data_IF_537896639008
#
_entry.id   IF_537896639008
#
_cell.length_a   1.000
_cell.length_b   1.000
_cell.length_c   1.000
_cell.angle_alpha   90.00
_cell.angle_beta   90.00
_cell.angle_gamma   90.00
#
_symmetry.space_group_name_H-M   'P 1'
#
loop_
_entity.id
_entity.type
_entity.pdbx_description
1 polymer ?
#
# COMPACT_ATOMS: atom_id res chain seq x y z
N UNK A 1 -28.70 8.27 39.79
CA UNK A 1 -27.58 7.01 40.12
C UNK A 1 -27.13 6.92 38.38
N UNK A 2 -25.77 7.42 38.56
CA UNK A 2 -25.37 6.95 36.93
C UNK A 2 -24.78 5.42 37.41
N UNK A 3 -25.11 4.89 36.22
CA UNK A 3 -24.73 3.79 36.12
C UNK A 3 -23.67 3.76 34.73
N UNK A 4 -22.47 3.77 35.01
CA UNK A 4 -21.84 3.85 33.78
C UNK A 4 -21.10 2.23 33.51
N UNK A 5 -21.58 1.85 32.28
CA UNK A 5 -21.50 0.42 32.22
C UNK A 5 -19.44 0.28 31.81
N UNK A 6 -18.97 -0.42 32.46
CA UNK A 6 -17.60 -0.42 32.44
C UNK A 6 -17.07 -0.82 31.36
N UNK A 7 -16.40 -0.61 30.28
CA UNK A 7 -15.21 -0.77 29.16
C UNK A 7 -15.23 -2.28 29.09
N UNK A 8 -15.70 -3.31 27.84
CA UNK A 8 -15.16 -4.40 27.84
C UNK A 8 -13.68 -4.51 27.49
N UNK A 9 -13.25 -3.51 27.05
CA UNK A 9 -11.77 -3.27 26.75
C UNK A 9 -10.82 -2.34 28.30
N UNK A 10 -11.62 -2.50 29.54
CA UNK A 10 -10.88 -2.26 30.47
C UNK A 10 -9.82 -2.69 30.91
N UNK A 11 -9.51 -4.26 30.39
CA UNK A 11 -7.88 -4.78 30.81
C UNK A 11 -8.03 -5.40 29.63
N UNK A 12 -7.87 -4.81 28.26
CA UNK A 12 -7.04 -5.11 27.44
C UNK A 12 -5.51 -4.78 27.62
N UNK A 13 -4.52 -5.82 27.08
CA UNK A 13 -3.30 -5.98 27.12
C UNK A 13 -2.89 -6.32 26.32
N UNK A 14 -1.73 -5.21 25.84
CA UNK A 14 -0.68 -6.23 25.00
C UNK A 14 0.09 -7.25 25.12
N UNK A 15 -0.04 -8.38 24.37
CA UNK A 15 1.13 -8.95 25.05
C UNK A 15 1.84 -9.59 23.93
N UNK A 16 2.86 -9.52 23.66
CA UNK A 16 4.20 -9.46 22.74
C UNK A 16 4.31 -11.11 22.69
N UNK A 17 4.45 -11.12 21.32
CA UNK A 17 4.65 -13.03 20.83
C UNK A 17 6.23 -12.71 21.48
N UNK A 18 6.48 -14.16 21.98
CA UNK A 18 8.23 -14.61 21.77
C UNK A 18 8.81 -14.18 20.75
N UNK A 19 10.15 -14.44 21.14
CA UNK A 19 11.60 -14.17 20.18
C UNK A 19 11.51 -15.13 19.31
N UNK A 20 10.67 -16.50 19.15
CA UNK A 20 11.01 -17.12 18.13
C UNK A 20 9.87 -16.51 16.85
N UNK A 21 8.45 -16.42 17.31
CA UNK A 21 7.65 -16.24 16.77
C UNK A 21 8.01 -14.32 16.20
N UNK A 22 9.30 -13.93 16.02
CA UNK A 22 9.77 -12.39 15.16
C UNK A 22 10.88 -12.84 14.04
N UNK A 23 9.80 -12.00 13.22
CA UNK A 23 10.73 -12.15 11.89
C UNK A 23 12.00 -11.23 11.89
N UNK A 24 12.72 -11.50 11.94
CA UNK A 24 14.25 -11.10 12.06
C UNK A 24 14.68 -10.74 10.84
N UNK A 25 15.54 -10.23 11.50
CA UNK A 25 16.82 -9.57 9.69
C UNK A 25 15.85 -8.74 8.69
N UNK A 26 14.84 -7.90 9.24
CA UNK A 26 14.33 -6.27 8.40
C UNK A 26 14.85 -5.58 8.37
N UNK A 27 15.61 -5.22 7.02
CA UNK A 27 15.82 -4.03 6.70
C UNK A 27 14.90 -2.99 6.09
N UNK A 28 14.40 -2.64 7.06
CA UNK A 28 13.01 -1.96 7.37
C UNK A 28 13.56 -0.22 7.04
N UNK A 29 12.95 0.40 5.64
CA UNK A 29 13.38 2.13 5.76
C UNK A 29 12.62 2.90 6.80
N UNK A 30 12.74 3.90 7.26
CA UNK A 30 12.11 5.43 7.79
C UNK A 30 12.04 6.29 6.40
N UNK A 31 11.40 6.30 5.40
CA UNK A 31 11.37 6.97 4.72
C UNK A 31 10.28 8.55 5.24
N UNK A 32 10.51 9.29 4.91
CA UNK A 32 9.60 10.61 5.64
C UNK A 32 8.52 10.57 4.47
N UNK A 33 7.61 9.79 4.79
CA UNK A 33 6.18 9.79 3.91
C UNK A 33 5.17 9.85 4.81
N UNK A 34 4.04 10.18 4.26
CA UNK A 34 2.97 9.99 5.59
C UNK A 34 1.86 8.67 5.16
N UNK A 35 2.39 7.91 3.78
CA UNK A 35 1.75 6.87 3.65
C UNK A 35 1.92 5.59 4.48
N UNK A 36 1.17 4.44 4.17
CA UNK A 36 1.68 3.45 4.45
C UNK A 36 3.18 2.61 4.16
N UNK A 37 4.15 2.31 5.57
CA UNK A 37 5.38 2.04 5.53
C UNK A 37 5.12 0.31 5.29
N UNK A 38 4.35 -0.13 5.96
CA UNK A 38 3.85 -1.79 6.21
C UNK A 38 2.20 -1.75 6.19
N UNK A 39 2.34 -3.21 5.20
CA UNK A 39 0.98 -3.70 5.03
C UNK A 39 1.19 -5.38 4.85
N UNK A 40 -0.23 -5.70 5.42
CA UNK A 40 -0.32 -7.42 5.26
C UNK A 40 -1.72 -7.69 4.50
N UNK A 41 -1.80 -8.64 3.65
CA UNK A 41 -2.84 -9.13 3.01
C UNK A 41 -2.80 -10.48 4.05
N UNK A 42 -3.75 -11.78 3.69
CA UNK A 42 -4.17 -12.84 4.38
C UNK A 42 -2.21 -13.60 4.44
N UNK A 43 -2.12 -13.24 3.53
CA UNK A 43 -0.65 -14.19 3.20
C UNK A 43 0.94 -13.91 2.70
N UNK A 44 0.74 -12.82 3.27
CA UNK A 44 2.24 -11.44 2.89
C UNK A 44 2.15 -10.28 3.65
N UNK A 45 3.34 -10.14 4.35
CA UNK A 45 3.68 -8.67 5.13
C UNK A 45 4.49 -7.82 3.32
N UNK A 46 4.42 -6.63 2.81
CA UNK A 46 5.12 -5.99 2.04
C UNK A 46 5.37 -4.81 3.63
N UNK A 47 6.64 -4.21 3.16
CA UNK A 47 6.96 -2.84 4.03
C UNK A 47 8.50 -2.44 3.33
N UNK A 48 8.32 -1.22 3.51
CA UNK A 48 9.49 -0.15 2.98
C UNK A 48 11.14 -0.70 3.19
N UNK A 49 11.64 -0.60 2.50
CA UNK A 49 13.13 -1.50 2.43
C UNK A 49 13.69 -0.12 2.86
N UNK A 50 15.06 -0.36 3.65
CA UNK A 50 16.22 0.96 3.93
C UNK A 50 16.66 1.60 2.23
N UNK A 51 16.29 0.32 0.98
CA UNK A 51 16.96 1.24 -0.31
C UNK A 51 15.77 1.81 -0.96
N UNK A 52 15.67 3.11 -1.83
CA UNK A 52 15.13 4.03 -2.45
C UNK A 52 14.41 2.77 -3.48
N UNK A 53 12.95 3.08 -3.48
CA UNK A 53 12.23 1.93 -4.96
C UNK A 53 11.91 0.74 -4.19
N UNK A 54 12.91 -0.08 -3.56
CA UNK A 54 13.15 -1.68 -2.96
C UNK A 54 11.68 -1.63 -1.64
N UNK A 55 10.78 -2.76 -1.67
CA UNK A 55 10.14 -3.22 -0.77
C UNK A 55 10.72 -4.49 -0.54
N UNK A 56 10.20 -5.12 0.87
CA UNK A 56 10.67 -6.02 1.26
C UNK A 56 9.25 -7.24 2.17
N UNK A 57 9.13 -7.86 1.21
CA UNK A 57 8.18 -8.53 1.06
C UNK A 57 8.52 -10.41 2.02
N UNK A 58 7.60 -10.54 2.47
CA UNK A 58 7.51 -11.33 3.46
C UNK A 58 6.37 -12.55 3.92
N UNK A 59 6.27 -13.95 3.51
CA UNK A 59 5.27 -14.63 4.34
C UNK A 59 4.99 -14.87 5.30
N UNK A 60 3.52 -14.38 5.58
CA UNK A 60 2.94 -14.92 7.11
C UNK A 60 2.66 -16.01 7.22
N UNK A 61 2.52 -17.11 6.28
CA UNK A 61 2.75 -18.38 6.42
C UNK A 61 4.10 -19.10 6.25
N UNK A 62 4.33 -19.59 7.91
CA UNK A 62 5.53 -20.53 8.13
C UNK A 62 5.50 -21.90 7.86
N UNK A 63 6.25 -22.25 6.57
CA UNK A 63 5.77 -24.24 6.81
C UNK A 63 6.91 -24.42 7.49
N UNK A 64 6.58 -24.77 8.84
CA UNK A 64 7.06 -25.10 10.02
C UNK A 64 8.75 -24.53 10.49
N UNK A 65 9.65 -25.04 11.24
CA UNK A 65 10.79 -24.83 11.57
C UNK A 65 11.66 -23.78 10.14
N UNK A 66 11.08 -23.25 9.63
CA UNK A 66 11.83 -22.32 8.36
C UNK A 66 11.67 -20.95 8.71
N UNK A 67 12.74 -20.30 9.06
CA UNK A 67 12.69 -18.70 9.22
C UNK A 67 12.15 -18.08 7.75
N UNK A 68 10.77 -17.67 8.36
CA UNK A 68 10.46 -16.71 7.54
C UNK A 68 11.54 -15.52 6.42
N UNK A 69 11.58 -16.11 5.46
CA UNK A 69 12.59 -15.30 4.26
C UNK A 69 12.15 -14.10 3.99
N UNK A 70 12.88 -12.86 4.37
CA UNK A 70 12.69 -11.51 3.38
C UNK A 70 13.03 -11.93 1.80
N UNK A 71 12.45 -11.12 0.80
CA UNK A 71 12.08 -11.10 -0.22
C UNK A 71 12.11 -9.64 -0.29
N UNK A 72 12.71 -9.33 -1.82
CA UNK A 72 13.00 -7.78 -2.17
C UNK A 72 12.71 -7.06 -3.52
N UNK A 73 11.71 -6.92 -3.57
CA UNK A 73 11.20 -6.49 -4.94
C UNK A 73 11.62 -4.84 -5.20
N UNK A 74 12.34 -4.77 -5.90
CA UNK A 74 12.76 -3.85 -7.33
C UNK A 74 11.17 -2.84 -7.69
N UNK A 75 10.80 -2.03 -7.58
CA UNK A 75 9.76 -1.87 -7.30
C UNK A 75 9.43 -0.13 -8.43
N UNK A 76 10.26 0.71 -7.90
CA UNK A 76 10.62 2.06 -8.30
C UNK A 76 11.91 2.60 -8.52
N UNK A 77 11.84 3.57 -9.29
CA UNK A 77 13.36 4.26 -9.14
C UNK A 77 13.30 5.21 -8.14
N UNK A 78 12.46 5.55 -7.77
CA UNK A 78 12.95 6.42 -6.56
C UNK A 78 11.84 5.83 -5.19
N UNK A 79 12.04 6.69 -4.18
CA UNK A 79 10.99 5.99 -2.76
C UNK A 79 9.92 6.07 -2.73
N UNK A 80 9.47 4.72 -2.50
CA UNK A 80 8.51 4.39 -2.07
C UNK A 80 7.31 5.28 -1.14
N UNK A 81 6.39 5.85 -1.34
CA UNK A 81 5.39 6.62 -0.09
C UNK A 81 4.55 6.23 0.16
N UNK A 82 3.98 5.20 -0.46
CA UNK A 82 2.60 4.46 -0.32
C UNK A 82 2.42 3.46 -0.64
N UNK A 83 1.64 1.97 -0.18
CA UNK A 83 1.80 0.54 -0.73
C UNK A 83 0.19 0.19 0.35
N UNK A 84 -0.59 -0.29 -0.96
CA UNK A 84 -1.96 -1.19 -0.26
C UNK A 84 -2.08 -2.49 -0.86
N UNK A 85 -2.55 -3.69 -0.57
CA UNK A 85 -2.62 -4.75 -0.49
C UNK A 85 -4.89 -4.51 -1.18
N UNK A 86 -4.74 -5.42 -2.00
CA UNK A 86 -6.11 -5.32 -2.64
C UNK A 86 -6.94 -6.36 -1.35
N UNK A 87 -8.34 -5.83 -0.80
CA UNK A 87 -8.93 -6.31 -0.10
C UNK A 87 -10.13 -7.48 -0.94
N UNK A 88 -9.96 -7.44 -2.18
CA UNK A 88 -10.28 -8.93 -2.91
C UNK A 88 -9.12 -9.85 -3.31
N UNK A 89 -8.05 -9.60 -3.67
CA UNK A 89 -6.85 -10.52 -3.94
C UNK A 89 -6.00 -10.62 -2.63
N UNK A 90 -5.22 -11.01 -2.60
CA UNK A 90 -4.00 -11.08 -0.95
C UNK A 90 -2.63 -11.25 -2.04
N UNK A 91 -2.91 -11.11 -3.12
CA UNK A 91 -1.85 -11.31 -4.16
C UNK A 91 -1.21 -10.34 -4.66
N UNK A 92 -2.47 -8.77 -5.16
CA UNK A 92 -2.54 -8.13 -5.41
C UNK A 92 -2.00 -6.36 -4.80
N UNK A 93 -1.13 -6.27 -4.87
CA UNK A 93 -0.56 -5.45 -4.20
C UNK A 93 -0.06 -3.84 -5.11
N UNK A 94 -0.79 -2.83 -5.05
CA UNK A 94 -0.74 -1.42 -5.33
C UNK A 94 0.77 -0.53 -4.49
N UNK A 95 1.45 0.10 -5.49
CA UNK A 95 2.87 0.78 -5.04
C UNK A 95 2.44 2.13 -5.47
N UNK A 96 3.17 3.41 -4.53
CA UNK A 96 3.13 4.89 -5.15
C UNK A 96 4.41 5.21 -4.83
N UNK A 97 4.67 6.34 -5.06
CA UNK A 97 6.42 6.64 -5.10
C UNK A 97 6.60 8.14 -5.77
N UNK A 98 7.64 8.64 -5.36
CA UNK A 98 8.05 9.95 -5.92
C UNK A 98 8.72 9.87 -7.38
N UNK A 99 8.47 8.76 -7.69
CA UNK A 99 8.83 8.46 -9.40
C UNK A 99 7.55 8.82 -9.88
N UNK A 100 6.50 9.58 -9.25
CA UNK A 100 5.09 10.35 -10.15
C UNK A 100 4.80 8.90 -10.85
N UNK A 101 4.46 7.56 -10.37
CA UNK A 101 3.93 6.42 -11.21
C UNK A 101 3.30 5.82 -9.99
N UNK A 102 2.13 5.12 -10.23
CA UNK A 102 1.58 3.63 -9.45
C UNK A 102 1.44 2.63 -9.91
N UNK A 103 2.05 1.84 -9.16
CA UNK A 103 2.69 0.13 -9.99
C UNK A 103 1.28 -0.64 -9.58
N UNK A 104 1.17 -1.63 -10.35
CA UNK A 104 0.68 -2.32 -9.44
C UNK A 104 1.46 -4.06 -9.80
N UNK A 105 1.69 -4.83 -8.86
CA UNK A 105 2.46 -6.24 -8.52
C UNK A 105 1.57 -7.33 -8.42
N UNK A 106 2.00 -8.36 -9.43
CA UNK A 106 1.00 -9.74 -8.49
C UNK A 106 1.85 -10.22 -8.61
N UNK A 107 1.83 -10.36 -6.99
CA UNK A 107 3.19 -10.96 -6.45
C UNK A 107 2.79 -12.95 -6.38
N UNK A 108 3.66 -13.55 -6.25
CA UNK A 108 3.48 -15.31 -6.40
C UNK A 108 3.48 -15.85 -5.04
N UNK A 109 2.94 -16.66 -4.88
CA UNK A 109 2.83 -17.64 -3.73
C UNK A 109 4.39 -17.97 -3.15
N UNK A 110 3.96 -17.59 -1.60
CA UNK A 110 5.46 -17.95 -0.73
C UNK A 110 6.30 -19.53 -1.76
N UNK A 111 7.71 -19.05 -1.80
CA UNK A 111 8.54 -20.12 -2.08
C UNK A 111 8.17 -19.79 -3.55
N UNK A 112 7.50 -18.88 -4.89
CA UNK A 112 7.85 -18.24 -5.82
C UNK A 112 8.75 -17.42 -6.22
N UNK A 113 9.48 -16.88 -7.35
CA UNK A 113 10.15 -15.80 -7.77
C UNK A 113 9.14 -14.67 -7.87
N UNK A 114 9.75 -13.15 -7.02
CA UNK A 114 9.25 -12.25 -7.12
C UNK A 114 9.01 -11.37 -8.96
N UNK A 115 8.22 -11.01 -9.33
CA UNK A 115 7.72 -10.38 -10.45
C UNK A 115 8.93 -9.39 -10.72
N UNK A 116 9.42 -9.61 -12.20
CA UNK A 116 10.64 -8.60 -12.68
C UNK A 116 10.31 -7.12 -13.13
N UNK A 117 8.33 -7.11 -13.58
CA UNK A 117 7.50 -6.17 -13.81
C UNK A 117 6.25 -5.96 -13.00
N UNK A 118 5.97 -4.57 -13.17
CA UNK A 118 4.62 -4.46 -12.73
C UNK A 118 3.63 -4.93 -13.69
N UNK A 119 2.52 -5.27 -13.07
CA UNK A 119 1.48 -5.73 -14.53
C UNK A 119 0.95 -4.59 -14.58
N UNK A 120 0.78 -3.49 -13.80
CA UNK A 120 -0.15 -2.39 -14.53
C UNK A 120 1.06 -1.72 -14.19
N UNK A 121 1.14 -0.15 -14.62
CA UNK A 121 1.23 0.98 -14.71
C UNK A 121 0.64 2.49 -14.85
N UNK A 122 0.30 2.96 -13.99
CA UNK A 122 -0.96 4.20 -13.85
C UNK A 122 0.21 5.43 -13.61
N UNK A 123 0.12 6.52 -14.47
CA UNK A 123 0.47 7.83 -14.59
C UNK A 123 1.17 7.68 -15.49
N UNK A 124 2.05 8.85 -15.71
CA UNK A 124 2.97 8.99 -14.87
C UNK A 124 1.59 10.64 -14.24
N UNK A 125 1.70 11.38 -13.02
CA UNK A 125 1.27 11.98 -12.36
C UNK A 125 2.07 13.26 -12.20
N UNK A 126 1.76 14.15 -12.04
CA UNK A 126 2.06 15.23 -12.34
C UNK A 126 3.41 16.00 -11.20
N UNK A 127 3.17 15.42 -10.07
CA UNK A 127 4.31 15.13 -8.70
C UNK A 127 3.99 13.74 -8.05
N UNK A 128 4.72 13.62 -7.21
CA UNK A 128 5.12 12.41 -6.35
C UNK A 128 3.45 11.80 -5.88
N UNK A 129 3.21 10.15 -6.17
CA UNK A 129 2.28 10.09 -5.87
C UNK A 129 2.42 9.70 -3.87
N UNK A 130 1.01 10.56 -3.20
CA UNK A 130 1.49 10.73 -1.81
C UNK A 130 0.21 9.40 -0.70
N UNK A 131 -0.46 9.59 -1.68
CA UNK A 131 -1.19 8.50 -0.82
C UNK A 131 -2.15 7.46 -1.97
N UNK A 132 -2.14 5.91 -1.46
CA UNK A 132 -2.78 5.28 -2.20
C UNK A 132 -3.56 4.25 -1.27
N UNK A 133 -5.04 3.75 -2.02
CA UNK A 133 -6.46 3.30 -1.63
C UNK A 133 -6.52 2.44 -2.02
N UNK A 134 -6.91 1.32 -1.84
CA UNK A 134 -7.80 -0.14 -2.44
C UNK A 134 -9.48 0.85 -2.11
N UNK A 135 -10.30 0.54 -2.83
CA UNK A 135 -11.92 0.33 -2.29
C UNK A 135 -11.98 -0.20 -1.69
N UNK A 136 -12.61 -0.37 0.03
CA UNK A 136 -12.80 -1.71 0.77
C UNK A 136 -14.45 -2.52 0.23
N UNK A 137 -14.58 -1.93 -0.45
CA UNK A 137 -16.24 -2.84 -0.66
C UNK A 137 -16.48 -2.78 -2.29
N UNK A 138 -15.63 -2.40 -2.97
CA UNK A 138 -15.58 -2.98 -4.50
C UNK A 138 -14.68 -3.09 -5.48
N UNK A 139 -14.21 -4.02 -6.09
CA UNK A 139 -13.06 -4.83 -6.50
C UNK A 139 -12.61 -3.87 -7.73
N UNK A 140 -10.99 -3.96 -8.03
CA UNK A 140 -10.79 -3.24 -8.67
C UNK A 140 -10.53 -1.56 -8.94
N UNK A 141 -10.96 -1.21 -7.91
CA UNK A 141 -11.07 0.38 -7.72
C UNK A 141 -9.83 0.86 -6.71
N UNK A 142 -9.33 1.34 -6.98
CA UNK A 142 -7.99 2.16 -6.73
C UNK A 142 -8.23 3.65 -6.40
N UNK A 143 -7.51 4.14 -5.71
CA UNK A 143 -7.60 5.64 -5.52
C UNK A 143 -6.32 6.06 -4.96
N UNK A 144 -5.47 7.40 -6.09
CA UNK A 144 -4.33 7.48 -5.97
C UNK A 144 -4.41 9.10 -5.87
N UNK A 145 -3.58 9.71 -4.66
CA UNK A 145 -3.49 10.87 -4.30
C UNK A 145 -2.03 11.70 -4.90
N UNK A 146 -1.81 12.70 -5.79
CA UNK A 146 -0.81 13.40 -6.05
C UNK A 146 -0.97 14.81 -5.68
N UNK A 147 -0.07 15.48 -5.04
CA UNK A 147 -0.60 16.93 -4.09
C UNK A 147 -1.88 17.00 -4.55
N UNK A 148 -2.59 18.20 -5.25
CA UNK A 148 -3.99 18.52 -5.34
C UNK A 148 -4.56 17.63 -5.92
N UNK A 149 -4.27 16.79 -7.07
CA UNK A 149 -5.14 15.95 -7.82
C UNK A 149 -5.30 14.38 -7.03
N UNK A 150 -6.32 14.15 -7.30
CA UNK A 150 -6.97 12.99 -6.55
C UNK A 150 -7.60 12.24 -7.69
N UNK A 151 -7.42 11.43 -8.20
CA UNK A 151 -7.59 10.02 -9.34
C UNK A 151 -8.06 8.87 -9.16
N UNK A 152 -9.52 8.53 -9.27
CA UNK A 152 -9.88 7.49 -9.67
C UNK A 152 -9.53 6.40 -10.11
N UNK A 153 -9.07 5.04 -10.52
CA UNK A 153 -8.68 4.05 -10.98
C UNK A 153 -9.72 2.59 -10.70
N UNK A 154 -10.03 2.24 -12.13
CA UNK A 154 -10.43 1.16 -12.68
C UNK A 154 -8.63 0.39 -12.92
N UNK A 155 -8.71 -1.11 -12.48
CA UNK A 155 -7.49 -1.66 -12.52
C UNK A 155 -7.51 -2.69 -12.64
N UNK A 156 -8.94 -2.91 -13.42
CA UNK A 156 -9.37 -4.33 -14.29
C UNK A 156 -9.12 -4.18 -15.56
N UNK A 157 -9.62 -2.29 -15.98
CA UNK A 157 -9.48 -2.05 -17.34
C UNK A 157 -8.54 -0.78 -16.62
N UNK A 158 -7.45 -0.79 -17.45
CA UNK A 158 -6.52 0.56 -16.84
C UNK A 158 -7.33 1.81 -17.27
N UNK A 159 -7.96 2.33 -16.70
CA UNK A 159 -8.84 3.77 -17.15
C UNK A 159 -8.95 4.58 -15.74
N UNK A 160 -8.87 5.77 -15.82
CA UNK A 160 -9.36 6.59 -14.69
C UNK A 160 -10.52 6.69 -15.33
N UNK A 161 -11.15 6.61 -14.16
CA UNK A 161 -13.10 6.86 -13.60
C UNK A 161 -13.58 8.13 -13.66
N UNK A 162 -12.77 9.05 -12.71
CA UNK A 162 -12.65 10.44 -12.92
C UNK A 162 -12.00 11.73 -13.17
N UNK A 163 -11.74 12.45 -14.26
CA UNK A 163 -11.42 13.74 -14.40
C UNK A 163 -11.99 14.53 -13.37
N UNK A 164 -11.54 15.77 -12.70
CA UNK A 164 -12.23 16.24 -11.85
C UNK A 164 -12.43 17.20 -13.21
N UNK A 165 -13.69 17.66 -13.32
CA UNK A 165 -14.12 18.52 -14.65
C UNK A 165 -13.38 20.27 -14.06
N UNK A 166 -12.77 20.99 -14.61
CA UNK A 166 -12.72 22.22 -14.25
C UNK A 166 -13.73 22.95 -13.67
N UNK A 167 -13.98 23.46 -12.80
CA UNK A 167 -15.46 24.17 -12.53
C UNK A 167 -14.72 25.52 -13.16
N UNK A 168 -15.61 25.91 -14.04
CA UNK A 168 -15.00 27.52 -14.48
C UNK A 168 -15.58 28.71 -13.50
N UNK A 169 -14.56 28.90 -13.42
CA UNK A 169 -14.79 30.24 -11.82
C UNK A 169 -14.96 31.43 -13.30
N UNK A 170 -16.10 31.57 -13.35
CA UNK A 170 -16.82 32.51 -14.61
C UNK A 170 -17.05 33.48 -13.35
N UNK A 171 -16.23 34.30 -12.61
CA UNK A 171 -16.82 36.14 -12.04
C UNK A 171 -16.52 36.41 -12.98
N UNK A 172 -17.95 36.94 -13.19
CA UNK A 172 -18.78 37.66 -13.71
C UNK A 172 -18.41 39.31 -13.14
N UNK A 173 -18.02 39.91 -13.78
CA UNK A 173 -17.30 41.23 -13.44
C UNK A 173 -19.18 42.15 -13.70
N UNK A 174 -19.77 42.59 -13.17
CA UNK A 174 -20.25 43.31 -13.01
C UNK A 174 -19.81 44.96 -13.28
N UNK A 175 -19.80 45.56 -14.72
CA UNK A 175 -19.71 46.91 -15.10
C UNK A 175 -21.28 47.67 -14.23
#
# INVERSE_FOLDING_TARGET
MSRFKVSKFRHTEARPSRREAWISNIRAGTTPSCGNHIKSSCHLIAFNSDRPGVLGIVPLDGQGEDKRQVTHLGCHSDLVTDLDFSPFDDFLLATGSADRTVKLWRLPAPGQALPLAPGLVLGPEDVQVEVLQFHPTVDGVLVSAAGSAVKVWDVTKPQVLTAPSPMPLSISRLS
#
